data_IF_493450447056
#
_entry.id   IF_493450447056
#
_cell.length_a   1.000
_cell.length_b   1.000
_cell.length_c   1.000
_cell.angle_alpha   90.00
_cell.angle_beta   90.00
_cell.angle_gamma   90.00
#
_symmetry.space_group_name_H-M   'P 1'
#
loop_
_entity.id
_entity.type
_entity.pdbx_description
1 polymer ?
#
# COMPACT_ATOMS: atom_id res chain seq x y z
N UNK A 1 4.86 16.12 -13.32
CA UNK A 1 4.82 15.43 -11.90
C UNK A 1 3.89 14.94 -11.42
N UNK A 2 4.11 13.66 -11.00
CA UNK A 2 3.05 12.62 -9.97
C UNK A 2 3.17 12.59 -8.52
N UNK A 3 2.64 13.09 -7.90
CA UNK A 3 2.65 13.16 -6.34
C UNK A 3 2.11 11.56 -5.90
N UNK A 4 2.88 11.23 -4.75
CA UNK A 4 2.78 9.63 -4.47
C UNK A 4 2.54 10.27 -3.01
N UNK A 5 0.81 9.43 -2.45
CA UNK A 5 0.58 9.86 -1.35
C UNK A 5 -0.52 8.89 -0.56
N UNK A 6 0.19 8.63 0.60
CA UNK A 6 -0.12 7.91 1.15
C UNK A 6 -2.00 7.49 1.20
N UNK A 7 -2.58 6.20 0.75
CA UNK A 7 -3.99 6.13 0.33
C UNK A 7 -4.77 6.28 1.65
N UNK A 8 -6.03 7.01 1.64
CA UNK A 8 -7.20 7.57 2.58
C UNK A 8 -6.89 8.44 3.44
N UNK A 9 -5.37 9.21 3.24
CA UNK A 9 -4.72 10.32 4.25
C UNK A 9 -5.57 11.55 3.89
N UNK A 10 -4.94 12.34 4.76
CA UNK A 10 -5.70 14.15 4.32
C UNK A 10 -4.67 14.85 3.10
N UNK A 11 -3.56 14.09 2.80
CA UNK A 11 -2.67 14.57 1.78
C UNK A 11 -3.36 14.07 0.62
N UNK A 12 -3.79 12.75 0.34
CA UNK A 12 -5.16 12.92 -0.93
C UNK A 12 -6.50 13.23 -0.87
N UNK A 13 -6.75 13.52 -0.03
CA UNK A 13 -7.56 14.81 -0.19
C UNK A 13 -6.72 15.96 -0.12
N UNK A 14 -6.53 16.75 0.05
CA UNK A 14 -5.77 17.73 -0.04
C UNK A 14 -4.73 17.83 -1.89
N UNK A 15 -4.37 16.80 -2.29
CA UNK A 15 -4.01 16.64 -3.42
C UNK A 15 -4.74 17.09 -4.53
N UNK A 16 -5.78 16.03 -4.39
CA UNK A 16 -7.24 16.25 -5.27
C UNK A 16 -7.93 17.15 -5.01
N UNK A 17 -8.17 17.93 -3.98
CA UNK A 17 -8.59 19.59 -4.00
C UNK A 17 -8.14 20.77 -4.98
N UNK A 18 -6.63 20.09 -5.00
CA UNK A 18 -5.78 21.19 -5.92
C UNK A 18 -5.43 20.32 -7.42
N UNK A 19 -6.47 19.63 -7.74
CA UNK A 19 -6.23 18.75 -8.73
C UNK A 19 -4.69 18.73 -9.37
N UNK A 20 -3.92 18.41 -8.30
CA UNK A 20 -2.66 17.19 -8.79
C UNK A 20 -2.76 15.92 -8.89
N UNK A 21 -2.12 15.18 -10.01
CA UNK A 21 -1.67 14.08 -10.44
C UNK A 21 -1.36 13.01 -9.46
N UNK A 22 -1.86 12.32 -8.82
CA UNK A 22 -1.50 11.39 -7.57
C UNK A 22 -1.60 10.18 -7.78
N UNK A 23 -0.45 9.08 -7.26
CA UNK A 23 -0.03 8.18 -6.98
C UNK A 23 -0.63 7.32 -5.92
N UNK A 24 -2.20 6.62 -5.45
CA UNK A 24 -2.16 6.34 -4.04
C UNK A 24 -1.22 5.14 -3.46
N UNK A 25 -0.63 5.13 -2.24
CA UNK A 25 0.22 4.29 -1.95
C UNK A 25 -0.50 3.74 -0.30
N UNK A 26 -0.40 2.39 -0.48
CA UNK A 26 -0.24 1.17 0.40
C UNK A 26 0.84 0.88 1.32
N UNK A 27 1.40 0.44 2.33
CA UNK A 27 2.38 -0.02 3.11
C UNK A 27 2.28 -1.60 3.48
N UNK A 28 3.35 -2.13 2.74
CA UNK A 28 3.16 -3.65 2.62
C UNK A 28 3.68 -4.21 4.00
N UNK A 29 4.34 -3.59 5.04
CA UNK A 29 4.66 -3.44 6.32
C UNK A 29 3.89 -3.02 7.69
N UNK A 30 2.89 -2.10 7.21
CA UNK A 30 2.26 -1.43 8.63
C UNK A 30 0.81 -2.07 8.32
N UNK A 31 0.32 -1.86 9.59
CA UNK A 31 -1.29 -2.12 9.45
C UNK A 31 -2.15 -0.73 10.06
N UNK A 32 -3.32 -1.04 9.31
CA UNK A 32 -3.79 0.39 10.23
C UNK A 32 -5.25 0.39 11.31
N UNK A 33 -5.01 1.65 11.14
CA UNK A 33 -6.42 1.60 12.40
C UNK A 33 -7.88 1.63 11.74
N UNK A 34 -9.23 1.57 12.19
CA UNK A 34 -10.10 2.13 11.42
C UNK A 34 -10.75 3.36 10.99
N UNK A 35 -10.15 4.29 11.50
CA UNK A 35 -9.84 5.32 10.22
C UNK A 35 -9.18 5.68 8.87
N UNK A 36 -8.48 4.33 8.74
CA UNK A 36 -7.26 4.34 7.67
C UNK A 36 -5.61 4.91 8.10
N UNK A 37 -5.80 5.43 9.05
CA UNK A 37 -4.44 5.63 9.79
C UNK A 37 -3.64 4.52 9.51
N UNK A 38 -1.98 4.55 9.27
CA UNK A 38 -1.02 3.85 10.34
C UNK A 38 -1.15 4.09 11.56
N UNK A 39 -1.31 2.33 12.50
CA UNK A 39 -1.09 2.34 13.47
C UNK A 39 0.56 2.60 14.09
N UNK A 40 0.25 3.79 15.00
CA UNK A 40 1.46 4.17 15.49
C UNK A 40 2.51 3.53 15.95
N UNK A 41 3.85 3.73 15.67
CA UNK A 41 5.15 2.38 16.14
C UNK A 41 5.26 2.02 17.24
N UNK A 42 4.92 2.87 18.48
CA UNK A 42 4.22 2.77 19.75
C UNK A 42 3.08 1.91 20.41
N UNK A 43 2.74 1.44 19.48
CA UNK A 43 1.23 0.40 19.84
C UNK A 43 1.91 -0.63 19.25
N UNK A 44 1.29 -1.69 19.68
CA UNK A 44 1.85 -3.26 19.73
C UNK A 44 1.09 -3.46 17.94
N UNK A 45 1.70 -4.33 17.45
CA UNK A 45 0.84 -4.74 16.51
C UNK A 45 0.88 -3.78 14.68
N UNK A 46 1.85 -3.05 15.11
CA UNK A 46 2.06 -1.72 14.28
C UNK A 46 2.86 -1.89 12.75
N UNK A 47 3.79 -3.06 13.32
CA UNK A 47 4.22 -3.56 12.31
C UNK A 47 4.05 -4.81 11.80
N UNK A 48 4.37 -5.43 10.33
CA UNK A 48 4.34 -6.62 10.36
C UNK A 48 5.50 -7.29 9.99
N UNK A 49 5.71 -7.85 10.24
CA UNK A 49 7.48 -8.64 10.19
C UNK A 49 7.53 -10.05 9.64
N UNK A 50 6.27 -10.26 9.24
CA UNK A 50 6.48 -11.90 8.45
C UNK A 50 6.44 -11.68 7.10
N UNK A 51 7.37 -11.87 6.12
CA UNK A 51 7.03 -11.72 5.02
C UNK A 51 5.88 -12.63 4.60
N UNK A 52 5.35 -13.53 5.09
CA UNK A 52 4.02 -14.41 4.34
C UNK A 52 2.86 -13.14 4.68
N UNK A 53 2.87 -12.74 5.73
CA UNK A 53 1.58 -11.70 6.50
C UNK A 53 1.79 -10.64 5.91
N UNK A 54 2.75 -9.82 5.56
CA UNK A 54 2.89 -9.03 4.50
C UNK A 54 2.81 -9.03 2.81
N UNK A 55 2.35 -10.14 2.18
CA UNK A 55 2.77 -10.47 1.43
C UNK A 55 1.56 -10.47 1.33
N UNK A 56 0.95 -11.64 2.17
CA UNK A 56 -1.05 -11.97 1.89
C UNK A 56 -1.23 -10.46 2.20
N UNK A 57 -1.20 -9.60 3.20
CA UNK A 57 -1.80 -8.22 3.04
C UNK A 57 -1.72 -7.60 1.95
N UNK A 58 -0.67 -7.47 1.79
CA UNK A 58 -0.86 -6.66 0.04
C UNK A 58 -1.36 -6.86 -1.12
N UNK A 59 -1.94 -8.42 -1.26
CA UNK A 59 -2.53 -9.14 -2.08
C UNK A 59 -3.96 -9.03 -2.24
N UNK A 60 -4.04 -9.00 -0.62
CA UNK A 60 -5.54 -8.51 0.33
C UNK A 60 -6.42 -6.94 -0.30
N UNK A 61 -5.26 -6.24 0.03
CA UNK A 61 -5.64 -4.82 -0.36
C UNK A 61 -5.53 -4.33 -1.69
N UNK A 62 -4.96 -4.77 -2.75
CA UNK A 62 -4.86 -4.48 -4.24
C UNK A 62 -6.05 -4.75 -4.79
N UNK A 63 -6.07 -6.66 -4.42
CA UNK A 63 -7.38 -7.16 -4.99
C UNK A 63 -8.84 -6.43 -4.85
N UNK A 64 -8.83 -5.98 -3.41
CA UNK A 64 -10.15 -5.71 -3.17
C UNK A 64 -10.15 -3.93 -3.30
N UNK A 65 -9.35 -3.09 -3.42
CA UNK A 65 -9.05 -2.30 -3.72
C UNK A 65 -9.44 -1.19 -2.08
N UNK A 66 -9.13 -1.67 -1.04
CA UNK A 66 -9.67 -1.21 -0.25
C UNK A 66 -8.34 -1.57 0.98
N UNK A 67 -8.24 -0.27 1.82
CA UNK A 67 -7.45 -0.53 2.98
C UNK A 67 -8.33 -1.94 4.03
N UNK A 68 -6.79 -3.16 4.62
CA UNK A 68 -7.59 -3.90 5.36
C UNK A 68 -7.01 -3.54 6.21
N UNK A 69 -7.92 -2.84 7.68
CA UNK A 69 -7.48 -2.72 9.42
C UNK A 69 -7.40 -3.71 10.05
N UNK A 70 -6.60 -3.29 11.13
CA UNK A 70 -6.20 -4.37 11.96
C UNK A 70 -7.24 -5.46 12.97
N UNK A 71 -8.58 -4.37 12.64
CA UNK A 71 -9.69 -5.17 13.24
C UNK A 71 -10.58 -5.81 12.32
N UNK A 72 -9.66 -5.84 11.37
CA UNK A 72 -11.03 -6.80 9.73
C UNK A 72 -11.38 -5.61 8.74
N UNK A 73 -12.02 -4.43 9.36
CA UNK A 73 -12.61 -3.53 8.72
C UNK A 73 -11.79 -3.08 7.18
N UNK A 74 -12.64 -3.34 6.14
CA UNK A 74 -12.20 -3.04 5.18
C UNK A 74 -12.98 -1.44 4.60
N UNK A 75 -11.52 -0.80 4.46
CA UNK A 75 -12.44 0.79 3.73
C UNK A 75 -11.54 0.78 1.93
N UNK A 76 -12.90 1.28 1.23
CA UNK A 76 -12.55 1.35 0.06
C UNK A 76 -11.60 2.35 -0.43
N UNK A 77 -10.79 2.21 -1.12
CA UNK A 77 -9.95 3.30 -1.38
C UNK A 77 -9.27 2.52 -2.51
N UNK A 78 -8.04 3.61 -3.53
CA UNK A 78 -7.05 3.65 -4.36
C UNK A 78 -6.44 3.01 -4.46
N UNK A 79 -5.16 2.16 -5.11
CA UNK A 79 -4.10 1.88 -4.72
C UNK A 79 -3.51 1.56 -6.13
N UNK A 80 -2.38 2.40 -6.53
CA UNK A 80 -1.53 2.41 -7.57
C UNK A 80 -0.35 1.89 -7.21
N UNK A 81 0.40 2.33 -5.90
CA UNK A 81 1.36 1.67 -5.75
C UNK A 81 1.45 1.28 -3.91
N UNK A 82 2.76 0.51 -3.78
CA UNK A 82 2.69 -0.25 -2.71
C UNK A 82 4.38 -0.16 -1.91
N UNK A 83 4.46 0.84 -1.05
CA UNK A 83 5.61 1.23 -0.31
C UNK A 83 6.19 -0.19 0.22
N UNK A 84 7.72 -0.47 0.01
CA UNK A 84 8.71 -1.73 1.02
C UNK A 84 9.58 -0.62 1.38
N UNK A 85 9.85 -0.46 2.61
CA UNK A 85 10.99 -0.22 3.62
C UNK A 85 12.27 -0.96 3.24
N UNK A 86 13.49 -0.70 3.10
CA UNK A 86 14.65 -1.00 2.80
C UNK A 86 15.43 -0.97 3.53
N UNK A 87 15.05 -0.89 4.85
CA UNK A 87 16.04 -0.42 5.74
C UNK A 87 16.55 -1.69 6.92
N UNK A 88 16.36 -3.25 6.28
CA UNK A 88 16.55 -4.50 7.06
C UNK A 88 17.19 -5.48 6.23
N UNK A 89 17.20 -6.69 6.73
CA UNK A 89 17.90 -7.77 6.34
C UNK A 89 16.94 -8.50 5.28
N UNK A 90 15.89 -8.46 5.78
CA UNK A 90 14.65 -9.32 4.99
C UNK A 90 13.94 -8.46 3.83
N UNK A 91 14.32 -7.53 4.33
CA UNK A 91 13.33 -6.64 2.87
C UNK A 91 13.57 -6.57 1.53
N UNK A 92 14.69 -6.99 1.01
CA UNK A 92 14.79 -7.67 -0.70
C UNK A 92 14.06 -8.72 -0.32
N UNK A 93 14.24 -9.66 0.58
CA UNK A 93 13.48 -11.07 -0.16
C UNK A 93 11.65 -10.90 0.26
N UNK A 94 11.22 -9.59 0.98
CA UNK A 94 10.09 -9.55 1.44
C UNK A 94 9.25 -8.88 -0.05
N UNK A 95 10.38 -7.79 -0.25
CA UNK A 95 9.84 -7.00 -1.80
C UNK A 95 9.51 -8.13 -2.59
N UNK A 96 10.49 -9.15 -3.13
CA UNK A 96 10.86 -10.48 -3.84
C UNK A 96 9.39 -10.66 -4.21
N UNK A 97 9.24 -11.35 -2.36
CA UNK A 97 8.01 -12.09 -2.20
C UNK A 97 6.57 -11.34 -2.57
N UNK A 98 6.48 -10.25 -2.10
CA UNK A 98 5.42 -9.57 -2.57
C UNK A 98 5.02 -9.38 -4.39
N UNK A 99 6.52 -8.99 -4.92
CA UNK A 99 6.33 -8.77 -5.98
C UNK A 99 5.95 -10.27 -6.97
N UNK A 100 6.75 -11.14 -6.64
CA UNK A 100 6.22 -12.76 -7.13
C UNK A 100 4.81 -12.83 -6.78
N UNK A 101 4.28 -12.54 -5.99
CA UNK A 101 2.57 -12.84 -5.50
C UNK A 101 1.80 -12.18 -6.41
N UNK A 102 1.78 -10.82 -6.73
CA UNK A 102 1.00 -10.01 -7.36
C UNK A 102 0.99 -10.58 -9.08
N UNK A 103 2.53 -11.12 -9.48
CA UNK A 103 2.56 -11.18 -11.09
C UNK A 103 1.89 -12.76 -10.80
N UNK A 104 2.14 -13.55 -9.79
CA UNK A 104 1.27 -14.63 -10.29
C UNK A 104 -0.35 -14.88 -9.94
N UNK A 105 -0.59 -13.61 -9.10
CA UNK A 105 -2.12 -13.18 -9.07
C UNK A 105 -2.73 -12.54 -10.12
N UNK A 106 -2.07 -12.72 -11.36
CA UNK A 106 -2.11 -11.75 -12.90
C UNK A 106 -2.72 -10.33 -12.78
N UNK A 107 -1.59 -9.53 -11.49
CA UNK A 107 -1.34 -8.06 -12.10
C UNK A 107 -0.44 -7.70 -12.43
N UNK A 108 -0.34 -6.73 -13.19
CA UNK A 108 0.98 -6.41 -13.79
C UNK A 108 1.81 -5.06 -13.15
N UNK A 109 2.91 -5.06 -12.93
CA UNK A 109 3.25 -4.16 -12.31
C UNK A 109 4.02 -3.26 -13.34
N UNK A 110 3.59 -2.15 -13.57
CA UNK A 110 4.57 -0.72 -14.51
C UNK A 110 5.23 0.13 -13.68
N UNK A 111 6.00 0.77 -14.38
CA UNK A 111 6.52 2.42 -13.85
C UNK A 111 5.10 3.66 -13.84
N UNK A 112 5.04 4.21 -12.96
CA UNK A 112 3.80 5.19 -12.89
C UNK A 112 3.38 5.61 -13.91
N UNK A 113 4.93 6.54 -14.62
CA UNK A 113 4.40 7.14 -16.13
C UNK A 113 3.07 6.35 -17.22
N UNK A 114 3.32 4.82 -16.97
CA UNK A 114 3.27 3.78 -18.05
C UNK A 114 1.63 3.24 -17.66
N UNK A 115 0.82 3.56 -16.41
CA UNK A 115 -0.35 3.35 -15.71
C UNK A 115 -1.09 4.06 -16.91
N UNK A 116 -2.37 2.99 -17.03
CA UNK A 116 -3.55 4.09 -17.74
C UNK A 116 -3.93 5.16 -17.04
N UNK A 117 -3.75 5.32 -15.87
CA UNK A 117 -4.21 6.56 -15.04
C UNK A 117 -3.80 7.72 -15.44
N UNK A 118 -2.40 7.77 -15.85
CA UNK A 118 -1.91 8.73 -16.51
C UNK A 118 -1.35 9.35 -17.84
N UNK A 119 -2.25 8.20 -18.68
CA UNK A 119 -2.15 8.37 -19.84
C UNK A 119 -3.49 9.22 -20.19
#
# INVERSE_FOLDING_TARGET
IIYLVPTGSQMEVAAKNNSLRIACEIFADRNYEDDGNLISRKKPNALITDPDLAKKHVLNMVKNQAINCLSGKQIPCEIDSVCIHGDNESSLATAKSIRDNLVNNGLILKPLNNMKKFN
#
